data_IF_967047924001
#
_entry.id   IF_967047924001
#
_cell.length_a   1.000
_cell.length_b   1.000
_cell.length_c   1.000
_cell.angle_alpha   90.00
_cell.angle_beta   90.00
_cell.angle_gamma   90.00
#
_symmetry.space_group_name_H-M   'P 1'
#
loop_
_entity.id
_entity.type
_entity.pdbx_description
1 polymer ?
#
# COMPACT_ATOMS: atom_id res chain seq x y z
N UNK A 1 -25.47 -25.60 3.27
CA UNK A 1 -24.85 -24.58 3.41
C UNK A 1 -23.53 -24.10 4.17
N UNK A 2 -23.77 -24.55 5.13
CA UNK A 2 -22.20 -24.41 6.34
C UNK A 2 -21.12 -24.91 4.85
N UNK A 3 -20.91 -25.85 3.99
CA UNK A 3 -19.94 -26.35 3.03
C UNK A 3 -19.86 -25.32 2.35
N UNK A 4 -20.63 -24.08 1.47
CA UNK A 4 -20.34 -22.78 1.27
C UNK A 4 -19.47 -21.58 1.82
N UNK A 5 -19.54 -21.93 3.20
CA UNK A 5 -19.27 -20.92 4.28
C UNK A 5 -17.82 -21.28 4.54
N UNK A 6 -17.69 -22.58 4.80
CA UNK A 6 -15.76 -22.95 4.71
C UNK A 6 -15.13 -22.85 3.65
N UNK A 7 -15.47 -23.17 2.58
CA UNK A 7 -15.07 -23.12 1.19
C UNK A 7 -14.38 -21.58 1.03
N UNK A 8 -15.87 -20.51 0.99
CA UNK A 8 -15.42 -19.17 0.95
C UNK A 8 -14.55 -18.46 1.80
N UNK A 9 -14.65 -18.28 3.02
CA UNK A 9 -14.14 -18.29 4.57
C UNK A 9 -13.06 -18.51 4.36
N UNK A 10 -12.66 -19.90 4.79
CA UNK A 10 -11.10 -20.77 4.50
C UNK A 10 -10.16 -20.94 3.41
N UNK A 11 -11.02 -21.57 2.66
CA UNK A 11 -10.16 -22.28 1.64
C UNK A 11 -9.68 -21.63 0.53
N UNK A 12 -10.60 -20.61 -0.33
CA UNK A 12 -10.00 -19.56 -0.78
C UNK A 12 -9.46 -18.78 -0.48
N UNK A 13 -8.99 -17.90 0.91
CA UNK A 13 -8.05 -16.89 1.51
C UNK A 13 -6.68 -17.70 1.59
N UNK A 14 -6.60 -18.64 2.23
CA UNK A 14 -5.37 -19.66 1.96
C UNK A 14 -4.76 -20.00 0.73
N UNK A 15 -5.79 -20.40 -0.23
CA UNK A 15 -4.87 -20.28 -1.61
C UNK A 15 -4.51 -19.12 -1.93
N UNK A 16 -5.29 -17.79 -1.72
CA UNK A 16 -5.16 -16.86 -2.49
C UNK A 16 -3.70 -16.15 -1.83
N UNK A 17 -3.03 -16.46 -0.16
CA UNK A 17 -2.33 -16.12 0.33
C UNK A 17 -1.03 -16.95 0.16
N UNK A 18 -1.01 -18.68 -0.22
CA UNK A 18 -0.28 -19.17 -1.04
C UNK A 18 -0.01 -18.74 -2.72
N UNK A 19 -0.58 -18.13 -3.39
CA UNK A 19 0.10 -17.74 -4.57
C UNK A 19 0.45 -16.32 -4.22
N UNK A 20 -0.10 -15.60 -3.40
CA UNK A 20 0.39 -14.51 -2.89
C UNK A 20 2.33 -14.57 -2.68
N UNK A 21 2.32 -15.57 -1.66
CA UNK A 21 3.98 -16.17 -1.01
C UNK A 21 4.60 -16.70 -2.15
N UNK A 22 3.86 -17.31 -3.33
CA UNK A 22 4.96 -17.75 -4.60
C UNK A 22 4.88 -16.09 -5.40
N UNK A 23 4.29 -15.52 -5.73
CA UNK A 23 4.09 -14.35 -6.61
C UNK A 23 5.36 -13.09 -5.79
N UNK A 24 5.04 -13.13 -4.66
CA UNK A 24 6.05 -12.17 -3.94
C UNK A 24 7.41 -12.69 -3.58
N UNK A 25 7.74 -14.13 -3.40
CA UNK A 25 8.69 -14.41 -3.06
C UNK A 25 10.01 -14.77 -4.60
N UNK A 26 9.09 -14.79 -5.54
CA UNK A 26 9.85 -14.88 -6.83
C UNK A 26 10.50 -13.56 -7.09
N UNK A 27 9.66 -12.00 -6.67
CA UNK A 27 9.78 -10.63 -6.91
C UNK A 27 11.33 -10.43 -5.83
N UNK A 28 11.10 -11.32 -5.04
CA UNK A 28 12.22 -10.71 -3.60
C UNK A 28 13.45 -11.66 -4.13
N UNK A 29 13.16 -13.04 -4.92
CA UNK A 29 14.39 -13.53 -5.36
C UNK A 29 15.06 -12.95 -6.45
N UNK A 30 14.24 -12.66 -7.51
CA UNK A 30 14.83 -11.71 -8.31
C UNK A 30 15.20 -10.29 -8.39
N UNK A 31 15.40 -9.62 -7.55
CA UNK A 31 15.78 -8.68 -6.90
C UNK A 31 17.22 -8.62 -5.53
N UNK A 32 17.31 -10.06 -5.54
CA UNK A 32 17.93 -10.64 -4.49
C UNK A 32 19.74 -10.73 -5.34
N UNK A 33 19.15 -11.68 -6.89
CA UNK A 33 20.15 -11.80 -7.31
C UNK A 33 20.50 -10.87 -8.09
N UNK A 34 19.62 -9.89 -8.72
CA UNK A 34 20.33 -8.42 -9.15
C UNK A 34 21.28 -7.37 -8.17
N UNK A 35 21.14 -7.48 -6.73
CA UNK A 35 21.37 -7.07 -6.21
C UNK A 35 23.18 -7.53 -5.96
N UNK A 36 23.21 -9.20 -5.76
CA UNK A 36 23.92 -9.44 -5.41
C UNK A 36 24.67 -9.56 -6.75
N UNK A 37 24.50 -9.57 -8.57
CA UNK A 37 25.04 -9.22 -9.20
C UNK A 37 25.43 -8.07 -9.27
N UNK A 38 24.74 -6.70 -9.13
CA UNK A 38 25.32 -5.30 -9.53
C UNK A 38 25.36 -4.82 -8.29
N UNK A 39 25.79 -5.25 -7.23
CA UNK A 39 26.09 -4.48 -5.74
C UNK A 39 25.10 -3.35 -5.57
N UNK A 40 24.09 -2.94 -6.78
CA UNK A 40 23.13 -1.70 -6.44
C UNK A 40 21.91 -2.05 -6.90
N UNK A 41 21.06 -1.62 -6.37
CA UNK A 41 19.51 -1.66 -6.69
C UNK A 41 19.27 -0.25 -7.25
N UNK A 42 18.35 0.11 -8.06
CA UNK A 42 17.42 1.40 -8.65
C UNK A 42 16.33 1.72 -7.19
N UNK A 43 16.55 2.80 -7.28
CA UNK A 43 15.25 3.10 -5.56
C UNK A 43 13.96 2.68 -6.21
N UNK A 44 13.35 2.05 -7.06
CA UNK A 44 12.05 1.36 -7.56
C UNK A 44 12.59 0.01 -7.09
N UNK A 45 13.30 -0.37 -7.55
CA UNK A 45 14.07 -1.84 -7.09
C UNK A 45 13.81 -2.35 -5.97
N UNK A 46 14.58 -1.36 -5.04
CA UNK A 46 14.35 -1.69 -3.57
C UNK A 46 13.13 -1.30 -2.85
N UNK A 47 12.63 -0.62 -2.95
CA UNK A 47 11.00 -0.29 -2.93
C UNK A 47 10.26 -1.74 -3.07
N UNK A 48 10.25 -2.31 -4.04
CA UNK A 48 9.75 -3.81 -4.85
C UNK A 48 9.87 -4.75 -3.99
N UNK A 49 11.32 -4.99 -3.72
CA UNK A 49 12.10 -5.34 -3.08
C UNK A 49 11.49 -5.77 -1.63
N UNK A 50 11.44 -4.55 -0.81
CA UNK A 50 10.90 -4.62 0.37
C UNK A 50 9.11 -4.77 0.46
N UNK A 51 8.49 -4.56 0.17
CA UNK A 51 7.02 -4.47 -0.69
C UNK A 51 6.75 -6.08 -0.44
N UNK A 52 7.77 -6.92 -1.29
CA UNK A 52 7.38 -8.38 -1.80
C UNK A 52 8.08 -8.84 -0.30
N UNK A 53 9.08 -8.71 0.13
CA UNK A 53 9.01 -9.00 1.73
C UNK A 53 8.57 -8.99 2.95
N UNK A 54 7.51 -7.66 2.63
CA UNK A 54 6.26 -7.53 3.46
C UNK A 54 4.92 -8.46 3.74
N UNK A 55 5.43 -8.63 1.79
CA UNK A 55 3.96 -9.00 1.91
C UNK A 55 3.86 -10.47 1.85
N UNK A 56 5.18 -11.38 1.69
CA UNK A 56 5.40 -12.66 2.05
C UNK A 56 5.25 -12.78 3.87
N UNK A 57 5.83 -11.90 4.74
CA UNK A 57 5.63 -12.01 6.08
C UNK A 57 3.92 -11.94 6.46
N UNK A 58 2.98 -10.43 5.86
CA UNK A 58 2.12 -10.98 5.83
C UNK A 58 0.96 -12.18 5.54
N UNK A 59 1.46 -12.78 4.48
CA UNK A 59 0.83 -13.78 4.08
C UNK A 59 0.89 -14.98 5.34
N UNK A 60 2.30 -15.33 5.40
CA UNK A 60 2.64 -16.37 6.37
C UNK A 60 1.53 -15.99 7.64
N UNK A 61 1.71 -14.71 8.34
CA UNK A 61 0.90 -14.57 9.38
C UNK A 61 0.10 -14.83 9.67
N UNK A 62 -1.37 -14.11 8.02
CA UNK A 62 -2.41 -14.71 7.68
C UNK A 62 -2.75 -15.98 7.90
N UNK A 63 -1.79 -16.71 7.12
CA UNK A 63 -2.19 -18.01 7.04
C UNK A 63 -2.17 -19.01 8.40
N UNK A 64 -0.74 -18.50 8.97
CA UNK A 64 -0.45 -19.24 10.73
C UNK A 64 -1.78 -18.37 11.44
N UNK A 65 -2.58 -17.68 11.30
CA UNK A 65 -3.95 -17.38 11.65
C UNK A 65 -4.98 -18.26 11.65
N UNK A 66 -5.19 -18.67 10.98
CA UNK A 66 -6.05 -19.91 10.56
C UNK A 66 -5.93 -21.15 11.35
N UNK A 67 -4.61 -21.10 12.34
CA UNK A 67 -4.53 -22.47 13.15
C UNK A 67 -5.01 -22.24 14.29
N UNK A 68 -5.60 -23.47 14.85
CA UNK A 68 -6.14 -23.23 16.07
C UNK A 68 -5.14 -22.87 17.11
N UNK A 69 -5.50 -22.07 18.11
CA UNK A 69 -4.40 -21.71 19.28
C UNK A 69 -5.31 -22.54 20.99
N UNK A 70 -4.17 -23.29 21.63
CA UNK A 70 -4.69 -23.51 22.58
C UNK A 70 -4.24 -22.51 23.85
N UNK A 71 -3.62 -21.05 24.02
CA UNK A 71 -3.46 -20.12 24.28
C UNK A 71 -3.95 -18.94 24.22
N UNK A 72 -4.65 -18.32 25.00
CA UNK A 72 -5.61 -16.61 25.05
C UNK A 72 -4.49 -16.00 24.65
N UNK A 73 -3.47 -15.67 24.77
CA UNK A 73 -2.16 -14.53 24.40
C UNK A 73 -1.48 -14.38 22.99
N UNK A 74 -1.71 -15.77 22.40
CA UNK A 74 -1.13 -15.72 21.32
C UNK A 74 -1.91 -15.19 19.91
N UNK A 75 -3.18 -14.78 19.86
CA UNK A 75 -4.16 -14.53 19.29
C UNK A 75 -4.09 -12.67 18.94
N UNK A 76 -3.29 -12.21 20.22
CA UNK A 76 -2.94 -10.53 20.44
C UNK A 76 -1.87 -10.39 20.06
N UNK A 77 -0.72 -10.98 20.31
CA UNK A 77 0.57 -10.83 19.41
C UNK A 77 0.40 -11.10 17.87
N UNK A 78 0.14 -11.82 17.29
CA UNK A 78 -0.72 -12.40 16.13
C UNK A 78 -1.39 -10.97 15.05
N UNK A 79 -2.24 -10.33 15.76
CA UNK A 79 -3.18 -8.93 15.37
C UNK A 79 -2.18 -8.11 15.43
N UNK A 80 -1.18 -7.99 15.92
CA UNK A 80 -0.12 -7.01 16.44
C UNK A 80 0.55 -7.16 15.11
N UNK A 81 1.27 -8.46 15.29
CA UNK A 81 2.43 -8.67 13.79
C UNK A 81 1.58 -8.45 12.54
N UNK A 82 0.31 -8.70 12.36
CA UNK A 82 -0.78 -8.71 11.42
C UNK A 82 -0.73 -6.89 10.96
N UNK A 83 -1.09 -6.71 12.15
CA UNK A 83 -1.22 -5.08 11.75
C UNK A 83 0.07 -4.34 11.35
N UNK A 84 0.88 -4.72 11.66
CA UNK A 84 2.23 -4.17 11.12
C UNK A 84 2.66 -4.43 10.11
N UNK A 85 2.38 -5.54 9.28
CA UNK A 85 2.79 -5.79 8.38
C UNK A 85 1.59 -5.53 7.12
N UNK A 86 0.27 -4.98 7.63
CA UNK A 86 -0.90 -4.70 6.92
C UNK A 86 -0.27 -3.50 6.75
N UNK A 87 -0.57 -2.54 7.51
CA UNK A 87 0.63 -0.93 6.87
C UNK A 87 1.40 -0.80 6.62
N UNK A 88 2.70 -1.48 7.09
CA UNK A 88 4.09 -1.24 6.12
C UNK A 88 4.07 -1.37 4.74
N UNK A 89 3.02 -2.53 4.10
CA UNK A 89 2.65 -2.86 2.50
C UNK A 89 1.92 -1.65 2.07
N UNK A 90 0.77 -1.18 3.01
CA UNK A 90 0.23 -0.13 2.04
C UNK A 90 1.27 1.21 2.08
N UNK A 91 1.97 1.32 3.28
CA UNK A 91 2.98 2.77 3.08
C UNK A 91 4.32 2.24 1.74
N UNK A 92 3.97 1.32 1.42
CA UNK A 92 5.14 0.61 0.68
C UNK A 92 4.49 1.17 -0.62
N UNK A 93 3.12 0.68 -1.20
CA UNK A 93 2.36 0.90 -2.17
C UNK A 93 2.42 2.11 -2.54
N UNK A 94 2.29 2.93 -1.54
CA UNK A 94 2.41 4.65 -1.36
C UNK A 94 3.74 4.95 -1.90
N UNK A 95 4.51 4.97 -1.36
CA UNK A 95 6.08 5.30 -1.54
C UNK A 95 5.88 4.69 -2.99
N UNK A 96 6.15 3.47 -3.23
CA UNK A 96 6.06 3.26 -4.73
C UNK A 96 5.88 3.97 -6.01
N UNK A 97 4.01 4.54 -5.83
CA UNK A 97 3.33 5.28 -6.44
C UNK A 97 3.90 6.70 -6.57
N UNK A 98 4.85 7.13 -5.31
CA UNK A 98 5.37 8.39 -5.24
C UNK A 98 6.96 8.61 -6.11
N UNK A 99 7.43 7.17 -5.99
CA UNK A 99 8.57 6.95 -6.67
C UNK A 99 8.44 6.84 -8.78
N UNK A 100 7.08 6.27 -8.80
CA UNK A 100 6.58 6.37 -10.54
C UNK A 100 6.07 7.74 -10.85
N UNK A 101 5.64 8.42 -9.73
CA UNK A 101 5.37 9.69 -10.30
C UNK A 101 6.37 10.54 -10.17
N UNK A 102 7.32 10.62 -9.22
CA UNK A 102 8.93 11.71 -9.63
C UNK A 102 9.33 10.97 -11.02
N UNK A 103 9.05 10.22 -11.56
CA UNK A 103 10.07 9.37 -13.04
C UNK A 103 9.40 10.05 -13.77
N UNK A 104 8.26 9.69 -13.79
CA UNK A 104 7.54 9.83 -15.08
C UNK A 104 6.48 11.36 -15.51
N UNK A 105 5.96 11.88 -14.33
CA UNK A 105 5.82 13.47 -14.08
C UNK A 105 6.99 14.18 -14.93
N UNK A 106 6.54 15.41 -15.21
CA UNK A 106 7.18 16.30 -15.30
C UNK A 106 6.42 17.90 -14.97
N UNK A 107 7.11 17.93 -13.73
CA UNK A 107 6.26 19.05 -13.67
C UNK A 107 7.29 20.39 -12.93
N UNK A 108 7.34 21.61 -13.20
CA UNK A 108 8.03 22.43 -12.92
C UNK A 108 7.80 23.53 -11.60
N UNK A 109 7.83 22.18 -9.96
CA UNK A 109 7.79 22.75 -8.71
C UNK A 109 8.99 22.45 -8.14
N UNK A 110 9.67 23.10 -7.53
CA UNK A 110 10.44 23.31 -6.64
C UNK A 110 10.52 22.44 -6.15
N UNK A 111 9.31 21.74 -5.07
CA UNK A 111 9.38 20.28 -4.37
C UNK A 111 9.61 19.04 -5.33
N UNK A 112 9.11 19.03 -6.15
CA UNK A 112 9.14 18.10 -7.65
C UNK A 112 10.24 17.92 -7.99
N UNK A 113 11.01 19.02 -8.19
CA UNK A 113 12.39 18.65 -8.64
C UNK A 113 13.62 18.48 -7.65
N UNK A 114 13.34 18.93 -6.43
CA UNK A 114 13.80 18.49 -5.31
C UNK A 114 13.67 17.15 -5.31
N UNK A 115 12.55 16.32 -5.07
CA UNK A 115 12.39 15.12 -4.93
C UNK A 115 12.96 13.99 -5.98
N UNK A 116 13.00 14.54 -7.29
CA UNK A 116 13.23 13.77 -8.31
C UNK A 116 14.76 13.90 -8.45
N UNK A 117 15.61 14.57 -7.83
CA UNK A 117 16.92 15.03 -8.01
C UNK A 117 17.71 14.08 -7.01
N UNK A 118 16.70 14.25 -5.93
CA UNK A 118 17.77 13.61 -4.30
C UNK A 118 16.75 12.20 -4.05
N UNK A 119 15.90 12.01 -4.65
CA UNK A 119 15.42 10.13 -4.91
C UNK A 119 15.82 9.17 -3.98
N UNK A 120 17.20 8.94 -3.87
CA UNK A 120 17.70 7.69 -3.73
C UNK A 120 18.58 8.02 -2.45
N UNK A 121 18.56 9.74 -1.89
CA UNK A 121 18.72 9.99 -0.36
C UNK A 121 17.03 9.93 0.39
N UNK A 122 16.51 10.55 -0.47
CA UNK A 122 15.21 10.63 0.46
C UNK A 122 14.37 9.18 0.55
N UNK A 123 14.80 8.06 -0.17
CA UNK A 123 14.67 6.60 -0.19
C UNK A 123 14.64 5.98 0.85
N UNK A 124 16.15 6.20 1.46
CA UNK A 124 16.54 5.31 2.85
C UNK A 124 15.73 6.41 4.14
N UNK A 125 15.56 7.06 4.38
CA UNK A 125 14.72 8.16 5.52
C UNK A 125 13.15 7.58 5.19
N UNK A 126 12.55 7.88 3.79
CA UNK A 126 11.06 7.21 3.35
C UNK A 126 11.05 5.95 4.13
N UNK A 127 11.72 4.64 3.69
CA UNK A 127 11.50 3.32 4.32
C UNK A 127 11.64 3.52 5.77
N UNK A 128 12.68 4.14 6.62
CA UNK A 128 13.22 3.92 8.06
C UNK A 128 11.93 4.46 8.58
N UNK A 129 11.30 5.99 7.73
CA UNK A 129 9.72 6.31 8.84
C UNK A 129 8.75 5.36 7.87
N UNK A 130 8.48 4.75 7.35
CA UNK A 130 7.51 3.75 7.02
C UNK A 130 7.65 2.44 8.06
N UNK A 131 8.96 1.86 8.18
CA UNK A 131 9.06 1.33 9.52
C UNK A 131 8.87 1.42 10.90
N UNK A 132 9.15 2.37 11.33
CA UNK A 132 9.03 3.44 12.51
C UNK A 132 7.49 3.32 12.73
N UNK A 133 6.36 4.16 11.84
CA UNK A 133 5.19 4.43 11.78
C UNK A 133 4.14 3.22 11.73
N UNK A 134 4.45 2.14 10.65
CA UNK A 134 3.80 1.54 11.07
C UNK A 134 4.05 0.25 12.24
N UNK A 135 5.47 0.41 13.15
CA UNK A 135 5.34 0.27 14.23
C UNK A 135 4.65 0.69 15.35
N UNK A 136 4.75 1.90 15.40
CA UNK A 136 4.22 2.90 16.29
C UNK A 136 2.84 2.61 16.24
N UNK A 137 1.73 2.69 15.30
CA UNK A 137 0.72 2.48 14.89
C UNK A 137 0.12 1.00 15.68
N UNK A 138 1.20 -0.10 15.08
CA UNK A 138 1.00 -1.58 15.80
C UNK A 138 0.84 -1.37 17.20
N UNK A 139 1.31 -1.00 17.62
CA UNK A 139 1.98 -1.20 19.95
C UNK A 139 0.78 -0.65 20.04
N UNK A 140 0.75 1.17 19.12
CA UNK A 140 -0.73 1.64 20.18
C UNK A 140 -1.87 0.75 19.88
N UNK A 141 -2.33 -0.25 18.45
CA UNK A 141 -3.07 -0.94 18.39
C UNK A 141 -3.79 -2.09 19.43
N UNK A 142 -2.13 -2.71 19.66
CA UNK A 142 -1.71 -3.88 20.96
C UNK A 142 -2.52 -3.37 21.96
N UNK A 143 -1.80 -1.67 22.73
CA UNK A 143 -2.53 -1.25 23.83
C UNK A 143 -3.39 -1.27 24.40
N UNK A 144 -4.47 -0.38 23.40
CA UNK A 144 -5.88 0.07 23.34
C UNK A 144 -6.47 -1.64 22.94
N UNK A 145 -6.12 -2.55 22.03
CA UNK A 145 -6.93 -3.75 22.08
C UNK A 145 -6.66 -4.67 23.10
N UNK A 146 -6.39 -4.34 24.05
CA UNK A 146 -6.25 -5.49 25.58
C UNK A 146 -7.57 -5.40 26.03
N UNK A 147 -8.59 -4.85 25.59
CA UNK A 147 -10.04 -4.70 25.65
C UNK A 147 -10.40 -6.39 25.55
N UNK A 148 -11.25 -7.43 26.16
CA UNK A 148 -11.51 -8.55 25.98
C UNK A 148 -12.33 -8.87 24.79
N UNK A 149 -11.99 -9.90 23.58
CA UNK A 149 -13.03 -9.69 22.48
C UNK A 149 -14.36 -9.83 22.67
N UNK A 150 -14.78 -10.16 23.86
CA UNK A 150 -16.47 -9.94 24.16
C UNK A 150 -16.85 -8.91 24.48
N UNK A 151 -16.07 -7.65 24.76
CA UNK A 151 -16.65 -6.58 24.90
C UNK A 151 -17.05 -5.90 23.14
N UNK A 152 -16.35 -6.66 22.23
CA UNK A 152 -16.10 -5.69 20.88
C UNK A 152 -17.92 -6.20 20.47
N UNK A 153 -17.56 -7.81 20.92
CA UNK A 153 -19.15 -8.31 20.20
C UNK A 153 -20.12 -7.60 20.55
N UNK A 154 -20.33 -7.50 22.08
CA UNK A 154 -21.34 -6.99 22.67
C UNK A 154 -21.56 -5.36 22.82
N UNK A 155 -20.46 -4.91 22.40
CA UNK A 155 -20.63 -2.83 22.15
C UNK A 155 -21.03 -3.04 21.08
N UNK A 156 -20.87 -3.60 19.74
CA UNK A 156 -21.68 -4.07 18.14
C UNK A 156 -23.31 -3.72 18.01
N UNK A 157 -23.27 -5.36 19.17
CA UNK A 157 -24.50 -5.80 19.23
C UNK A 157 -25.69 -4.64 20.24
N UNK A 158 -24.61 -4.21 21.22
CA UNK A 158 -25.53 -3.53 22.22
C UNK A 158 -25.41 -1.91 21.99
N UNK A 159 -25.09 -1.32 21.22
CA UNK A 159 -25.31 0.01 20.79
C UNK A 159 -25.88 0.10 20.43
N UNK A 160 -27.17 -0.71 20.07
CA UNK A 160 -28.73 -0.81 19.95
C UNK A 160 -29.36 -0.49 21.03
N UNK A 161 -28.94 -0.69 22.18
CA UNK A 161 -29.78 -1.17 23.20
C UNK A 161 -29.72 -0.08 24.42
N UNK A 162 -29.14 0.39 25.12
CA UNK A 162 -28.38 1.02 26.34
C UNK A 162 -27.30 2.27 26.39
N UNK A 163 -28.19 3.44 26.73
CA UNK A 163 -26.84 4.69 27.04
C UNK A 163 -26.31 4.62 28.28
N UNK A 164 -25.55 3.82 28.84
CA UNK A 164 -24.82 3.57 30.10
C UNK A 164 -23.58 2.83 30.23
N UNK A 165 -23.05 3.14 29.09
CA UNK A 165 -21.30 2.37 29.31
C UNK A 165 -20.49 3.19 28.34
N UNK A 166 -20.93 4.67 28.24
CA UNK A 166 -19.35 5.63 27.70
C UNK A 166 -18.34 5.50 27.29
N UNK A 167 -17.53 4.78 28.44
CA UNK A 167 -16.02 4.70 28.34
C UNK A 167 -15.99 3.68 27.58
N UNK A 168 -16.59 2.43 27.27
CA UNK A 168 -16.87 1.15 25.89
C UNK A 168 -16.39 1.79 24.67
N UNK A 169 -17.75 2.75 24.61
CA UNK A 169 -18.02 3.24 23.57
C UNK A 169 -16.74 3.83 22.95
N UNK A 170 -15.97 5.14 23.95
CA UNK A 170 -15.13 5.50 23.60
C UNK A 170 -13.86 4.99 23.65
N UNK A 171 -13.70 3.62 23.84
CA UNK A 171 -12.52 2.99 23.36
C UNK A 171 -12.50 2.32 22.28
N UNK A 172 -13.64 1.53 22.38
CA UNK A 172 -14.16 1.43 20.68
C UNK A 172 -13.49 2.57 19.08
N UNK A 173 -14.12 3.54 19.61
CA UNK A 173 -14.20 4.89 18.69
C UNK A 173 -12.38 5.20 18.68
N UNK A 174 -11.76 4.64 19.51
CA UNK A 174 -10.28 5.56 19.04
C UNK A 174 -9.49 4.24 18.63
N UNK A 175 -9.85 2.73 19.22
CA UNK A 175 -9.43 1.98 18.53
C UNK A 175 -9.33 1.84 16.73
N UNK A 176 -10.56 1.97 16.58
CA UNK A 176 -11.36 2.40 14.61
C UNK A 176 -10.49 3.79 14.36
N UNK A 177 -10.70 4.77 15.02
CA UNK A 177 -9.71 5.89 14.86
C UNK A 177 -8.51 5.74 13.99
N UNK A 178 -7.82 5.38 15.45
CA UNK A 178 -6.24 5.18 14.95
C UNK A 178 -6.04 4.13 13.97
N UNK A 179 -6.56 2.78 13.57
CA UNK A 179 -6.89 1.84 12.89
C UNK A 179 -7.24 2.37 11.53
N UNK A 180 -8.37 3.13 11.36
CA UNK A 180 -8.51 4.06 9.68
C UNK A 180 -7.16 5.34 9.84
N UNK A 181 -6.51 6.12 10.87
CA UNK A 181 -5.62 7.01 10.26
C UNK A 181 -4.82 6.23 10.00
N UNK A 182 -4.23 5.40 10.38
CA UNK A 182 -3.26 4.51 10.09
C UNK A 182 -3.10 4.25 8.32
N UNK A 183 -4.37 3.85 8.29
CA UNK A 183 -4.17 3.13 6.78
C UNK A 183 -4.90 4.29 5.69
N UNK A 184 -5.84 5.36 6.24
CA UNK A 184 -5.81 6.78 4.71
C UNK A 184 -4.50 7.82 4.77
N UNK A 185 -4.05 7.48 5.47
CA UNK A 185 -2.59 8.67 5.42
C UNK A 185 -2.01 8.06 3.78
N UNK A 186 -1.77 6.88 4.06
CA UNK A 186 -1.07 6.27 2.78
C UNK A 186 -1.94 6.10 1.69
N UNK A 187 -3.13 5.55 2.01
CA UNK A 187 -3.93 5.46 0.72
C UNK A 187 -4.19 6.96 -0.04
N UNK A 188 -4.62 8.22 0.94
CA UNK A 188 -4.47 9.35 0.38
C UNK A 188 -3.32 9.74 -0.41
N UNK A 189 -2.51 9.54 0.04
CA UNK A 189 -0.86 9.81 -0.72
C UNK A 189 -0.87 8.82 -2.49
N UNK A 190 -0.91 7.23 -2.14
CA UNK A 190 -1.45 6.83 -3.34
C UNK A 190 -2.58 7.63 -3.97
N UNK A 191 -3.98 8.02 -3.62
CA UNK A 191 -4.69 8.34 -4.90
C UNK A 191 -3.94 9.89 -5.42
N UNK A 192 -3.17 10.98 -4.17
CA UNK A 192 -2.87 11.73 -5.05
C UNK A 192 -1.53 11.72 -5.99
N UNK A 193 -1.07 10.87 -5.62
CA UNK A 193 0.15 10.67 -6.56
C UNK A 193 -0.42 10.08 -8.22
N UNK A 194 -1.22 8.87 -7.68
CA UNK A 194 -1.88 8.31 -9.48
C UNK A 194 -2.66 9.43 -9.80
N UNK A 195 -3.28 10.36 -9.28
CA UNK A 195 -3.82 11.55 -9.83
C UNK A 195 -2.92 12.33 -10.38
N UNK A 196 -1.89 12.47 -10.19
CA UNK A 196 -0.84 13.36 -10.79
C UNK A 196 -0.15 12.73 -11.70
N UNK A 197 -0.13 11.30 -11.89
CA UNK A 197 1.07 10.73 -12.96
C UNK A 197 -0.41 10.61 -13.94
N UNK A 198 -1.42 10.71 -14.18
CA UNK A 198 -2.86 10.59 -14.90
C UNK A 198 -2.51 11.82 -15.79
N UNK A 199 -3.05 12.88 -14.86
CA UNK A 199 -2.66 13.87 -15.35
C UNK A 199 -1.67 14.75 -16.16
N UNK A 200 -0.11 14.08 -15.90
CA UNK A 200 0.74 14.34 -16.57
C UNK A 200 0.98 13.73 -17.87
N UNK A 201 0.14 12.24 -17.76
CA UNK A 201 0.13 11.40 -19.08
C UNK A 201 -0.77 11.72 -19.60
N UNK A 202 -1.87 12.69 -19.22
CA UNK A 202 -2.97 12.59 -20.20
C UNK A 202 -2.51 14.14 -20.95
N UNK A 203 -2.06 15.05 -20.32
CA UNK A 203 -1.04 16.25 -20.83
C UNK A 203 0.04 16.00 -21.84
N UNK A 204 0.96 15.15 -21.88
CA UNK A 204 1.68 14.67 -22.72
C UNK A 204 0.91 14.01 -23.72
N UNK A 205 -0.20 13.12 -23.77
CA UNK A 205 -0.62 12.43 -24.87
C UNK A 205 -1.29 13.85 -25.65
N UNK A 206 -2.28 14.61 -24.95
CA UNK A 206 -2.61 15.61 -25.79
C UNK A 206 -1.52 16.70 -26.69
N UNK A 207 -0.20 16.91 -25.98
CA UNK A 207 0.65 17.11 -26.90
C UNK A 207 1.25 16.83 -28.48
N UNK A 208 1.49 15.48 -28.00
CA UNK A 208 1.66 14.21 -29.26
C UNK A 208 0.39 14.81 -30.04
N UNK A 209 -0.51 14.80 -29.58
CA UNK A 209 -2.18 14.79 -30.64
C UNK A 209 -1.72 15.86 -31.44
N UNK A 210 -1.62 17.28 -30.41
CA UNK A 210 -1.73 18.59 -31.52
C UNK A 210 -0.08 18.77 -32.28
N UNK A 211 1.01 18.15 -31.70
CA UNK A 211 1.71 18.56 -32.73
C UNK A 211 1.83 17.45 -34.12
N UNK A 212 1.08 16.13 -33.95
CA UNK A 212 0.81 15.32 -35.03
C UNK A 212 -0.07 16.06 -35.93
N UNK A 213 -0.84 16.75 -35.55
CA UNK A 213 -2.44 17.38 -36.17
C UNK A 213 -1.56 18.68 -36.83
N UNK A 214 -0.57 19.42 -36.75
CA UNK A 214 -0.14 20.65 -36.83
C UNK A 214 0.86 20.24 -37.99
N UNK A 215 1.43 18.51 -37.78
CA UNK A 215 2.55 18.06 -39.07
C UNK A 215 1.64 17.95 -40.45
N UNK A 216 0.53 17.15 -40.33
CA UNK A 216 -0.44 16.84 -41.30
C UNK A 216 -1.34 18.04 -41.97
N UNK A 217 -1.52 19.21 -41.27
CA UNK A 217 -1.85 20.21 -41.81
C UNK A 217 -0.46 20.96 -42.34
N UNK A 218 0.10 20.91 -42.32
CA UNK A 218 1.48 21.63 -43.20
C UNK A 218 1.57 20.55 -44.12
N UNK A 219 1.65 19.25 -44.13
CA UNK A 219 1.80 18.39 -45.51
C UNK A 219 0.89 18.56 -46.49
N UNK A 220 -0.50 19.09 -46.21
CA UNK A 220 -1.44 19.40 -46.73
C UNK A 220 -1.30 20.59 -47.51
N UNK A 221 -0.40 21.71 -47.16
CA UNK A 221 -0.10 22.68 -46.82
C UNK A 221 0.89 22.92 -48.41
N UNK A 222 1.68 22.07 -48.51
CA UNK A 222 2.82 21.94 -49.06
C UNK A 222 2.38 21.42 -50.47
N UNK A 223 1.44 20.31 -50.25
CA UNK A 223 0.84 19.50 -51.67
C UNK A 223 -0.06 20.48 -52.25
N UNK A 224 -0.60 21.24 -51.78
CA UNK A 224 -1.65 22.54 -52.53
C UNK A 224 -0.97 23.35 -53.26
N UNK A 225 0.48 23.53 -53.08
CA UNK A 225 1.76 24.36 -53.25
C UNK A 225 1.86 23.98 -54.68
N UNK A 226 2.26 23.08 -54.60
CA UNK A 226 2.97 22.01 -56.00
C UNK A 226 2.27 21.91 -57.13
N UNK A 227 0.80 21.95 -57.32
CA UNK A 227 -0.21 22.03 -58.15
C UNK A 227 -0.11 23.03 -58.98
N UNK A 228 -0.28 24.26 -58.74
CA UNK A 228 0.45 25.38 -59.50
C UNK A 228 1.23 25.84 -60.19
#
# INVERSE_FOLDING_TARGET
MMDVYFIFGTIIPIILYLLGMIVNGFIVVTYLLEWKSKKSLKPTDTVLMCLGVTRMFFNLVSTLSFLPYKSPEKPKVFRAIWNYFNWSGLWFISLLSVIYCTKIANYNNRVFIYMKLNISTLLKWLILGNVLTSLVFSVLLKILGEAPPQYWINSIGNSMKNSTDNNINSYVFIYLFIYHLGSSLPFIMFCVSALLLICSLWSHTQQIKSSGTGLENSHLKYTCYKED
#
